data_IF_385582491856
#
_entry.id   IF_385582491856
#
_cell.length_a   1.000
_cell.length_b   1.000
_cell.length_c   1.000
_cell.angle_alpha   90.00
_cell.angle_beta   90.00
_cell.angle_gamma   90.00
#
_symmetry.space_group_name_H-M   'P 1'
#
loop_
_entity.id
_entity.type
_entity.pdbx_description
1 polymer ?
#
# COMPACT_ATOMS: atom_id res chain seq x y z
N UNK A 1 5.34 -16.43 -13.43
CA UNK A 1 5.70 -14.75 -13.59
C UNK A 1 4.09 -14.15 -12.91
N UNK A 2 3.41 -14.68 -12.90
CA UNK A 2 2.51 -13.31 -12.12
C UNK A 2 2.37 -12.99 -10.56
N UNK A 3 3.38 -13.71 -10.11
CA UNK A 3 3.60 -13.53 -8.91
C UNK A 3 5.11 -12.37 -8.60
N UNK A 4 5.72 -12.35 -9.80
CA UNK A 4 7.21 -11.42 -9.68
C UNK A 4 6.60 -10.05 -10.35
N UNK A 5 5.29 -9.94 -11.19
CA UNK A 5 4.76 -9.03 -11.27
C UNK A 5 4.08 -8.50 -10.40
N UNK A 6 3.09 -9.41 -9.67
CA UNK A 6 2.63 -8.66 -8.14
C UNK A 6 3.70 -8.16 -7.32
N UNK A 7 4.99 -8.69 -6.95
CA UNK A 7 6.09 -7.99 -6.65
C UNK A 7 6.59 -6.77 -7.01
N UNK A 8 6.70 -6.34 -8.64
CA UNK A 8 7.44 -5.59 -9.11
C UNK A 8 6.32 -4.29 -8.98
N UNK A 9 4.58 -4.61 -8.79
CA UNK A 9 3.54 -3.64 -8.30
C UNK A 9 3.86 -2.95 -7.02
N UNK A 10 4.10 -3.93 -6.29
CA UNK A 10 4.42 -3.74 -5.16
C UNK A 10 5.73 -2.49 -4.74
N UNK A 11 6.53 -2.62 -5.50
CA UNK A 11 7.69 -1.74 -5.45
C UNK A 11 7.46 -0.78 -6.36
N UNK A 12 6.61 -0.14 -6.80
CA UNK A 12 5.95 1.23 -7.23
C UNK A 12 6.41 2.56 -6.67
N UNK A 13 5.87 2.37 -5.10
CA UNK A 13 5.95 3.61 -4.02
C UNK A 13 7.15 4.10 -4.14
N UNK A 14 7.80 3.49 -4.31
CA UNK A 14 9.41 3.88 -4.03
C UNK A 14 10.24 4.93 -5.51
N UNK A 15 10.11 4.32 -6.61
CA UNK A 15 10.11 5.48 -7.67
C UNK A 15 9.37 6.30 -7.62
N UNK A 16 7.98 6.48 -7.03
CA UNK A 16 6.93 7.83 -6.85
C UNK A 16 7.82 8.55 -6.05
N UNK A 17 7.84 8.09 -4.73
CA UNK A 17 8.45 8.69 -3.50
C UNK A 17 9.63 9.03 -4.01
N UNK A 18 10.90 8.52 -4.43
CA UNK A 18 11.66 9.62 -5.18
C UNK A 18 11.86 10.49 -6.24
N UNK A 19 10.91 10.62 -7.58
CA UNK A 19 10.62 11.43 -8.15
C UNK A 19 9.53 12.78 -7.27
N UNK A 20 8.77 12.42 -6.08
CA UNK A 20 8.22 13.24 -4.94
C UNK A 20 9.65 14.54 -4.59
N UNK A 21 10.61 13.23 -3.81
CA UNK A 21 11.10 14.10 -3.67
C UNK A 21 11.89 15.03 -4.23
N UNK A 22 12.10 14.47 -5.40
CA UNK A 22 12.95 15.60 -6.25
C UNK A 22 12.05 16.86 -6.85
N UNK A 23 10.89 16.46 -6.93
CA UNK A 23 10.54 17.33 -7.18
C UNK A 23 9.86 18.57 -6.10
N UNK A 24 10.05 18.05 -4.75
CA UNK A 24 10.14 18.88 -3.23
C UNK A 24 11.43 19.85 -3.59
N UNK A 25 12.57 18.63 -3.94
CA UNK A 25 13.78 19.74 -3.75
C UNK A 25 13.87 20.32 -5.07
N UNK A 26 13.45 20.53 -5.79
CA UNK A 26 14.12 21.55 -7.16
C UNK A 26 12.64 22.39 -7.29
N UNK A 27 11.49 21.80 -8.41
CA UNK A 27 10.31 22.28 -8.53
C UNK A 27 9.35 23.39 -7.48
N UNK A 28 9.63 22.51 -6.62
CA UNK A 28 8.26 22.94 -5.50
C UNK A 28 9.57 23.61 -4.30
N UNK A 29 10.14 23.69 -4.50
CA UNK A 29 11.11 24.36 -3.32
C UNK A 29 10.46 26.12 -2.69
N UNK A 30 10.23 26.32 -3.58
CA UNK A 30 9.25 27.28 -2.51
C UNK A 30 8.46 27.75 -2.95
N UNK A 31 7.35 26.58 -3.14
CA UNK A 31 6.12 26.77 -3.57
C UNK A 31 5.38 25.56 -2.95
N UNK A 32 3.99 25.96 -2.44
CA UNK A 32 3.57 24.85 -1.99
C UNK A 32 3.02 23.48 -2.70
N UNK A 33 3.81 22.07 -2.60
CA UNK A 33 3.52 21.08 -3.11
C UNK A 33 1.91 20.70 -3.26
N UNK A 34 0.92 20.17 -4.26
CA UNK A 34 -0.26 19.88 -3.47
C UNK A 34 -0.19 17.84 -3.39
N UNK A 35 0.36 18.00 -2.35
CA UNK A 35 0.66 16.59 -1.86
C UNK A 35 -0.63 16.32 -1.01
N UNK A 36 -1.97 16.59 -0.95
CA UNK A 36 -3.16 16.11 -0.98
C UNK A 36 -3.75 15.01 -1.76
N UNK A 37 -3.79 16.48 -3.04
CA UNK A 37 -4.02 15.43 -4.37
C UNK A 37 -3.15 14.84 -4.61
N UNK A 38 -1.88 14.64 -4.63
CA UNK A 38 -1.60 13.61 -5.13
C UNK A 38 -1.02 12.49 -4.22
N UNK A 39 -1.47 12.40 -2.94
CA UNK A 39 -1.98 10.95 -2.16
C UNK A 39 -3.39 10.26 -2.36
N UNK A 40 -4.00 11.57 -3.07
CA UNK A 40 -5.33 10.94 -3.50
C UNK A 40 -5.05 10.21 -4.87
N UNK A 41 -4.43 11.01 -5.69
CA UNK A 41 -3.71 10.48 -7.01
C UNK A 41 -3.63 8.55 -6.70
N UNK A 42 -2.64 8.29 -5.57
CA UNK A 42 -2.15 7.52 -5.23
C UNK A 42 -3.08 6.36 -4.63
N UNK A 43 -3.96 7.03 -4.34
CA UNK A 43 -5.04 6.03 -3.26
C UNK A 43 -5.70 5.61 -4.93
N UNK A 44 -6.09 6.49 -5.64
CA UNK A 44 -6.81 5.73 -6.80
C UNK A 44 -6.11 4.61 -7.74
N UNK A 45 -4.91 4.70 -7.56
CA UNK A 45 -3.74 4.46 -8.94
C UNK A 45 -3.75 2.42 -7.76
N UNK A 46 -3.91 3.32 -6.95
CA UNK A 46 -3.57 1.91 -5.98
C UNK A 46 -5.29 0.71 -5.75
N UNK A 47 -6.05 1.66 -5.91
CA UNK A 47 -7.47 0.97 -5.92
C UNK A 47 -7.61 0.37 -7.39
N UNK A 48 -6.70 1.12 -8.33
CA UNK A 48 -7.43 0.60 -9.99
C UNK A 48 -6.16 -0.89 -9.80
N UNK A 49 -4.99 -0.51 -9.34
CA UNK A 49 -3.52 -1.67 -9.37
C UNK A 49 -4.69 -3.04 -8.70
N UNK A 50 -5.59 -2.84 -7.91
CA UNK A 50 -6.19 -3.74 -7.15
C UNK A 50 -7.67 -4.19 -7.61
N UNK A 51 -8.03 -3.62 -8.39
CA UNK A 51 -8.96 -3.91 -9.76
C UNK A 51 -8.32 -5.12 -11.26
N UNK A 52 -7.33 -4.12 -11.16
CA UNK A 52 -6.65 -4.89 -12.77
C UNK A 52 -5.70 -6.46 -11.94
N UNK A 53 -5.24 -6.36 -10.70
CA UNK A 53 -4.69 -7.69 -10.54
C UNK A 53 -5.60 -8.41 -10.29
N UNK A 54 -6.41 -8.58 -10.48
CA UNK A 54 -7.63 -10.07 -10.28
C UNK A 54 -7.05 -11.30 -10.62
N UNK A 55 -7.50 -10.97 -12.03
CA UNK A 55 -7.06 -12.38 -13.16
C UNK A 55 -5.63 -12.80 -12.90
N UNK A 56 -4.90 -12.26 -11.60
CA UNK A 56 -3.51 -12.80 -11.87
C UNK A 56 -3.21 -13.58 -10.60
N UNK A 57 -4.23 -13.80 -10.01
CA UNK A 57 -4.15 -14.65 -9.17
C UNK A 57 -5.62 -14.94 -8.57
N UNK A 58 -6.24 -16.14 -8.33
CA UNK A 58 -7.63 -16.26 -7.44
C UNK A 58 -7.72 -16.28 -5.98
N UNK A 59 -6.55 -16.12 -5.13
CA UNK A 59 -6.51 -15.86 -3.76
C UNK A 59 -6.28 -14.35 -3.31
N UNK A 60 -6.94 -13.57 -2.93
CA UNK A 60 -7.42 -12.42 -2.53
C UNK A 60 -5.88 -12.46 -1.69
N UNK A 61 -5.83 -12.83 -0.37
CA UNK A 61 -4.43 -13.25 0.45
C UNK A 61 -3.53 -13.19 -0.10
N UNK A 62 -2.92 -13.70 -1.13
CA UNK A 62 -1.56 -14.01 -1.80
C UNK A 62 -1.29 -12.38 -2.46
N UNK A 63 -2.20 -12.39 -3.43
CA UNK A 63 -1.84 -10.79 -3.87
C UNK A 63 -1.78 -9.70 -2.89
N UNK A 64 -2.71 -9.62 -1.74
CA UNK A 64 -2.57 -8.98 -0.71
C UNK A 64 -0.63 -8.63 -0.42
N UNK A 65 -0.57 -10.13 0.09
CA UNK A 65 0.32 -10.62 0.60
C UNK A 65 2.00 -9.97 -0.12
N UNK A 66 1.44 -10.45 -1.04
CA UNK A 66 2.82 -9.91 -2.66
C UNK A 66 3.12 -8.85 -2.44
N UNK A 67 2.16 -8.00 -2.99
CA UNK A 67 2.07 -6.82 -3.56
C UNK A 67 2.37 -5.59 -2.55
N UNK A 68 2.39 -6.31 -1.40
CA UNK A 68 2.84 -5.27 0.24
C UNK A 68 3.88 -5.24 0.78
N UNK A 69 3.99 -6.94 0.44
CA UNK A 69 5.33 -7.28 0.70
C UNK A 69 6.68 -6.11 1.26
N UNK A 70 7.32 -5.56 0.08
CA UNK A 70 8.03 -4.42 -0.24
C UNK A 70 8.11 -3.48 1.07
N UNK A 71 6.26 -3.01 1.19
CA UNK A 71 5.60 -1.98 1.69
C UNK A 71 5.80 -2.78 3.07
N UNK A 72 5.84 -3.65 3.56
CA UNK A 72 5.78 -3.97 4.83
C UNK A 72 7.48 -4.10 5.27
N UNK A 73 7.87 -4.49 4.66
CA UNK A 73 9.37 -4.76 4.92
C UNK A 73 10.31 -3.09 5.43
N UNK A 74 9.44 -2.07 4.16
CA UNK A 74 9.84 -1.09 4.53
C UNK A 74 9.28 -0.29 5.68
N UNK A 75 8.11 -0.40 5.96
CA UNK A 75 7.58 0.17 7.46
C UNK A 75 7.98 -0.72 8.48
N UNK A 76 8.68 -1.83 8.69
CA UNK A 76 10.07 -2.76 9.77
C UNK A 76 10.56 -2.11 9.82
N UNK A 77 11.21 -1.51 9.27
CA UNK A 77 12.41 -0.97 8.60
C UNK A 77 12.19 0.49 8.86
N UNK A 78 11.95 1.42 8.76
CA UNK A 78 11.47 2.59 9.37
C UNK A 78 11.17 2.85 10.77
N UNK A 79 10.34 1.98 11.31
CA UNK A 79 9.83 1.54 12.76
C UNK A 79 11.03 1.41 13.56
N UNK A 80 11.93 0.37 13.11
CA UNK A 80 13.20 0.01 13.39
C UNK A 80 14.30 1.44 13.75
N UNK A 81 14.31 2.07 12.99
CA UNK A 81 15.06 3.16 12.60
C UNK A 81 14.36 4.66 13.72
N UNK A 82 13.55 4.40 13.90
CA UNK A 82 12.54 5.42 14.90
C UNK A 82 12.87 4.76 16.35
N UNK A 83 12.35 3.68 16.66
CA UNK A 83 11.84 3.33 17.78
C UNK A 83 13.39 2.77 18.68
N UNK A 84 14.23 1.94 17.89
CA UNK A 84 15.10 1.28 18.05
C UNK A 84 16.65 2.39 18.11
N UNK A 85 16.83 2.71 16.54
CA UNK A 85 18.28 3.48 16.06
C UNK A 85 17.77 5.02 16.98
N UNK A 86 16.54 5.59 17.31
CA UNK A 86 16.58 6.89 17.55
C UNK A 86 17.20 7.39 16.68
N UNK A 87 17.43 7.30 15.22
CA UNK A 87 17.95 8.33 13.98
C UNK A 87 17.43 7.32 12.51
N UNK A 88 17.12 8.11 11.99
CA UNK A 88 17.40 7.86 10.73
C UNK A 88 19.05 6.94 10.38
N UNK A 89 19.25 6.21 9.33
CA UNK A 89 20.35 6.28 8.70
C UNK A 89 20.33 6.88 7.54
N UNK A 90 22.05 7.24 7.48
CA UNK A 90 22.02 8.62 6.35
C UNK A 90 22.76 7.55 5.08
N UNK A 91 22.48 6.68 4.85
CA UNK A 91 23.08 5.49 3.44
C UNK A 91 21.62 5.76 3.12
N UNK A 92 21.73 4.75 1.59
CA UNK A 92 21.00 4.87 0.95
C UNK A 92 19.46 3.90 1.41
N UNK A 93 20.10 2.94 2.24
CA UNK A 93 18.93 1.79 2.50
C UNK A 93 18.15 2.95 3.51
N UNK A 94 18.74 3.77 4.44
CA UNK A 94 17.86 4.67 5.39
C UNK A 94 16.75 5.64 4.44
N UNK A 95 17.68 6.24 3.49
CA UNK A 95 16.99 7.23 2.83
C UNK A 95 15.38 6.84 1.78
N UNK A 96 15.93 5.52 1.68
CA UNK A 96 14.95 4.86 0.73
C UNK A 96 13.62 4.66 1.35
N UNK A 97 13.60 4.09 2.79
CA UNK A 97 12.87 4.00 3.47
C UNK A 97 11.85 5.00 4.01
N UNK A 98 12.64 6.06 3.95
CA UNK A 98 12.07 7.86 4.24
C UNK A 98 10.98 7.71 2.94
N UNK A 99 11.18 7.81 1.90
CA UNK A 99 10.50 8.13 0.52
C UNK A 99 9.36 6.93 0.05
N UNK A 100 9.46 5.73 0.45
CA UNK A 100 8.50 5.07 0.33
C UNK A 100 7.03 5.25 0.42
N UNK A 101 6.83 5.41 1.41
CA UNK A 101 5.54 6.02 2.15
C UNK A 101 5.01 8.02 1.52
N UNK A 102 6.20 8.39 0.77
CA UNK A 102 6.43 9.92 0.73
C UNK A 102 4.74 10.34 -0.07
N UNK A 103 4.61 9.86 -0.96
CA UNK A 103 3.48 9.52 -2.38
C UNK A 103 2.19 9.89 -1.13
N UNK A 104 2.04 9.06 0.19
CA UNK A 104 0.75 9.22 0.98
C UNK A 104 0.99 9.84 2.45
N UNK A 105 2.38 10.74 2.54
CA UNK A 105 2.49 10.91 4.11
C UNK A 105 1.38 11.83 4.20
N UNK A 106 1.45 13.09 2.87
CA UNK A 106 0.21 14.51 3.79
C UNK A 106 -1.26 13.52 4.09
N UNK A 107 -1.61 12.74 3.44
CA UNK A 107 -2.87 11.65 3.94
C UNK A 107 -2.72 11.76 5.19
N UNK A 108 -2.16 10.76 5.30
CA UNK A 108 -1.40 9.61 6.94
C UNK A 108 -1.63 10.64 8.08
N UNK A 109 -1.05 11.93 7.78
CA UNK A 109 -0.57 12.31 8.60
C UNK A 109 -1.70 13.56 9.35
N UNK A 110 -2.94 13.62 8.26
CA UNK A 110 -4.01 14.57 8.62
C UNK A 110 -4.77 13.88 9.55
N UNK A 111 -4.74 12.13 9.19
CA UNK A 111 -5.59 11.27 9.84
C UNK A 111 -5.05 10.98 10.96
N UNK A 112 -3.82 11.04 11.38
CA UNK A 112 -2.50 10.68 12.78
C UNK A 112 -2.06 11.99 13.12
N UNK A 113 -2.91 12.76 13.31
CA UNK A 113 -2.95 14.57 13.59
C UNK A 113 -2.77 14.84 14.90
N UNK A 114 -3.27 13.87 15.93
CA UNK A 114 -3.12 13.62 17.34
C UNK A 114 -2.20 12.78 17.79
N UNK A 115 -1.39 12.35 16.69
CA UNK A 115 -0.11 11.20 17.26
C UNK A 115 1.25 12.59 16.94
N UNK A 116 2.03 12.29 17.98
CA UNK A 116 2.82 13.16 18.36
C UNK A 116 4.28 12.25 17.36
N UNK A 117 3.98 11.09 17.03
CA UNK A 117 4.91 10.04 16.33
C UNK A 117 4.84 9.76 15.13
N UNK A 118 6.18 10.18 14.23
CA UNK A 118 5.90 9.85 12.65
C UNK A 118 5.52 8.69 12.59
N UNK A 119 5.95 7.24 13.59
CA UNK A 119 5.28 5.93 13.27
C UNK A 119 3.78 5.53 12.99
N UNK A 120 3.14 6.55 13.51
CA UNK A 120 1.75 6.54 13.20
C UNK A 120 1.31 6.80 12.08
N UNK A 121 2.34 8.01 11.08
CA UNK A 121 1.86 8.67 10.20
C UNK A 121 2.22 7.13 8.60
N UNK A 122 3.08 6.41 8.99
CA UNK A 122 3.82 5.24 8.28
C UNK A 122 2.84 4.24 8.45
N UNK A 123 2.48 3.51 9.67
CA UNK A 123 1.31 2.82 9.76
C UNK A 123 0.59 3.05 9.63
N UNK A 124 -0.61 4.15 9.66
CA UNK A 124 -1.31 4.60 8.81
C UNK A 124 -1.25 4.97 7.17
N UNK A 125 -0.33 4.83 6.20
CA UNK A 125 -0.06 5.26 5.10
C UNK A 125 0.02 4.09 4.67
N UNK A 126 0.73 2.58 5.22
CA UNK A 126 0.52 1.56 4.86
C UNK A 126 -0.80 0.64 4.88
N UNK A 127 -1.50 1.16 6.13
CA UNK A 127 -3.02 0.35 6.36
C UNK A 127 -3.80 1.38 4.81
N UNK A 128 -3.68 2.56 5.00
CA UNK A 128 -4.74 3.18 3.36
C UNK A 128 -4.38 2.41 2.61
N UNK A 129 -2.90 1.92 2.24
CA UNK A 129 -2.49 1.46 0.85
C UNK A 129 -3.14 0.25 0.82
N UNK A 130 -3.25 -0.67 2.15
CA UNK A 130 -3.97 -1.97 2.46
C UNK A 130 -4.97 -1.72 1.80
N UNK A 131 -5.95 -0.96 2.49
CA UNK A 131 -7.34 -0.84 2.80
C UNK A 131 -7.74 -0.97 1.06
N UNK A 132 -7.49 -0.10 0.67
CA UNK A 132 -7.55 1.22 -1.02
C UNK A 132 -7.29 -0.74 -2.00
N UNK A 133 -6.02 -1.17 -2.22
CA UNK A 133 -5.97 -2.32 -3.20
C UNK A 133 -6.71 -3.28 -2.74
N UNK A 134 -6.91 -3.83 -1.34
CA UNK A 134 -8.40 -4.32 -1.29
C UNK A 134 -9.88 -4.67 -1.81
N UNK A 135 -10.06 -3.33 -1.19
CA UNK A 135 -11.37 -2.95 -2.03
C UNK A 135 -11.27 -2.85 -3.43
N UNK A 136 -10.18 -2.48 -4.43
CA UNK A 136 -10.40 -2.35 -5.78
C UNK A 136 -10.28 -4.21 -6.05
N UNK A 137 -9.87 -5.12 -5.10
CA UNK A 137 -9.67 -6.64 -5.53
C UNK A 137 -11.46 -6.84 -5.06
N UNK A 138 -11.98 -6.06 -4.08
CA UNK A 138 -13.25 -6.65 -3.84
C UNK A 138 -14.63 -6.34 -4.79
N UNK A 139 -14.36 -5.46 -5.13
CA UNK A 139 -15.38 -4.78 -6.56
C UNK A 139 -15.89 -6.04 -7.06
N UNK A 140 -17.01 -6.03 -7.53
CA UNK A 140 -18.13 -7.51 -8.16
C UNK A 140 -17.57 -8.83 -7.84
N UNK A 141 -17.45 -8.78 -6.40
CA UNK A 141 -17.71 -10.09 -5.96
C UNK A 141 -19.18 -10.28 -5.67
N UNK A 142 -19.68 -10.88 -6.06
CA UNK A 142 -20.75 -10.89 -5.65
C UNK A 142 -21.22 -11.37 -4.13
N UNK A 143 -22.12 -10.70 -3.63
CA UNK A 143 -22.15 -10.45 -1.82
C UNK A 143 -22.71 -12.13 -1.17
N UNK A 144 -22.91 -12.74 -2.21
CA UNK A 144 -23.77 -14.17 -2.19
C UNK A 144 -23.18 -15.51 -2.09
N UNK A 145 -21.86 -15.56 -1.89
CA UNK A 145 -21.84 -16.94 -1.34
C UNK A 145 -21.89 -17.26 -0.14
N UNK A 146 -23.37 -16.93 0.82
CA UNK A 146 -23.78 -17.44 1.99
C UNK A 146 -24.26 -19.57 1.42
N UNK A 147 -23.53 -20.17 1.64
CA UNK A 147 -23.96 -21.44 2.10
C UNK A 147 -25.08 -22.34 1.04
N UNK A 148 -23.74 -23.30 0.13
CA UNK A 148 -24.23 -24.20 -0.56
C UNK A 148 -24.05 -25.48 -0.28
N UNK A 149 -24.11 -26.05 1.20
CA UNK A 149 -22.98 -27.71 0.81
C UNK A 149 -24.11 -28.92 -0.48
N UNK A 150 -23.06 -28.80 -1.48
CA UNK A 150 -23.38 -29.52 -2.62
C UNK A 150 -23.46 -31.20 -2.11
N UNK A 151 -23.59 -31.14 -0.87
CA UNK A 151 -23.32 -32.95 -0.53
C UNK A 151 -24.77 -33.73 -0.03
N UNK A 152 -25.99 -33.15 -0.67
CA UNK A 152 -27.30 -33.34 -0.31
C UNK A 152 -28.13 -33.65 -1.63
N UNK A 153 -28.00 -33.44 -2.45
CA UNK A 153 -28.65 -34.05 -3.48
C UNK A 153 -28.51 -35.27 -4.51
N UNK A 154 -27.48 -36.30 -4.17
CA UNK A 154 -27.23 -37.42 -5.10
C UNK A 154 -27.48 -38.85 -4.31
N UNK A 155 -28.45 -38.84 -3.45
CA UNK A 155 -28.47 -39.55 -2.81
C UNK A 155 -29.67 -40.29 -2.67
N UNK A 156 -30.63 -39.36 -3.81
CA UNK A 156 -32.24 -39.94 -3.55
C UNK A 156 -33.13 -39.95 -4.85
N UNK A 157 -32.61 -41.19 -5.66
CA UNK A 157 -33.53 -41.77 -6.54
C UNK A 157 -32.94 -42.45 -6.56
N UNK A 158 -32.95 -44.12 -6.45
CA UNK A 158 -34.27 -44.74 -6.00
C UNK A 158 -34.52 -44.92 -7.56
#
# INVERSE_FOLDING_TARGET
MKRLTLLAIGLIPLPLGYILRYLIMTIYRDRALPAGIIGVAFLLLWFCLGLLTKHMTDSDKEAMVTVHAFAFLDLLLVLFQEHILRRYWLNIIGALSQFFFLPLINIASRLTFFAYRLSWTYITAFALMYVVFYLGRSVGKPAYQATTPQSKLEGRNR
#
